data_IF_473551911151
#
_entry.id   IF_473551911151
#
_cell.length_a   1.000
_cell.length_b   1.000
_cell.length_c   1.000
_cell.angle_alpha   90.00
_cell.angle_beta   90.00
_cell.angle_gamma   90.00
#
_symmetry.space_group_name_H-M   'P 1'
#
loop_
_entity.id
_entity.type
_entity.pdbx_description
1 polymer ?
#
# COMPACT_ATOMS: atom_id res chain seq x y z
N UNK A 1 -13.05 5.00 -6.55
CA UNK A 1 -12.39 6.46 -6.08
C UNK A 1 -11.27 6.77 -5.80
N UNK A 2 -10.21 7.21 -6.92
CA UNK A 2 -9.03 7.33 -7.35
C UNK A 2 -8.60 7.88 -5.51
N UNK A 3 -7.35 7.23 -4.63
CA UNK A 3 -6.80 7.53 -3.88
C UNK A 3 -5.68 8.13 -3.52
N UNK A 4 -4.41 7.76 -4.41
CA UNK A 4 -3.54 7.99 -4.70
C UNK A 4 -2.89 7.63 -6.22
N UNK A 5 -2.18 8.69 -6.84
CA UNK A 5 -1.23 7.85 -7.65
C UNK A 5 -0.34 8.27 -7.64
N UNK A 6 0.78 7.52 -8.21
CA UNK A 6 1.80 7.94 -8.71
C UNK A 6 2.40 8.69 -9.83
N UNK A 7 3.78 9.05 -9.81
CA UNK A 7 3.97 9.86 -11.42
C UNK A 7 4.18 8.74 -12.80
N UNK A 8 4.10 7.55 -12.07
CA UNK A 8 4.52 6.63 -13.64
C UNK A 8 2.61 5.91 -13.69
N UNK A 9 1.79 6.39 -13.24
CA UNK A 9 0.30 5.97 -13.31
C UNK A 9 -0.45 5.02 -12.57
N UNK A 10 0.56 4.36 -11.85
CA UNK A 10 -0.20 3.25 -10.52
C UNK A 10 -0.67 4.13 -9.67
N UNK A 11 -2.16 3.24 -9.30
CA UNK A 11 -3.49 3.64 -8.94
C UNK A 11 -3.67 3.00 -7.85
N UNK A 12 -3.61 3.99 -6.45
CA UNK A 12 -4.54 2.77 -5.35
C UNK A 12 -5.77 3.86 -5.62
N UNK A 13 -6.78 2.65 -5.82
CA UNK A 13 -8.23 2.56 -5.93
C UNK A 13 -8.89 1.96 -4.66
N UNK A 14 -9.64 2.90 -3.83
CA UNK A 14 -10.94 2.39 -2.96
C UNK A 14 -11.77 2.03 -4.12
N UNK A 15 -12.40 0.63 -4.11
CA UNK A 15 -13.43 -0.16 -4.84
C UNK A 15 -14.60 -0.99 -4.33
N UNK A 16 -15.88 -0.69 -4.43
CA UNK A 16 -17.06 -1.53 -3.73
C UNK A 16 -16.58 -2.74 -3.80
N UNK A 17 -16.52 -3.54 -2.91
CA UNK A 17 -16.71 -5.12 -2.89
C UNK A 17 -18.35 -5.35 -2.55
N UNK A 18 -18.42 -6.87 -2.32
CA UNK A 18 -19.65 -6.94 -2.53
C UNK A 18 -19.68 -7.40 -0.69
N UNK A 19 -18.85 -6.49 -0.21
CA UNK A 19 -18.45 -6.58 1.85
C UNK A 19 -19.00 -5.09 1.60
N UNK A 20 -19.48 -4.85 2.71
CA UNK A 20 -20.23 -3.71 3.02
C UNK A 20 -19.03 -2.41 3.47
N UNK A 21 -17.59 -2.63 3.35
CA UNK A 21 -16.73 -1.52 3.31
C UNK A 21 -15.94 -1.57 1.66
N UNK A 22 -15.52 -0.63 1.38
CA UNK A 22 -14.53 -0.25 0.21
C UNK A 22 -13.38 -0.84 0.27
N UNK A 23 -12.61 -1.48 -0.32
CA UNK A 23 -11.62 -2.69 0.00
C UNK A 23 -10.49 -1.07 -1.29
N UNK A 24 -9.02 -1.77 -1.13
CA UNK A 24 -8.03 -1.06 -1.61
C UNK A 24 -7.44 -1.76 -2.60
N UNK A 25 -7.51 -0.95 -3.51
CA UNK A 25 -7.10 -2.29 -4.94
C UNK A 25 -5.81 -1.38 -5.89
N UNK A 26 -4.58 -1.92 -6.06
CA UNK A 26 -3.76 -1.55 -6.81
C UNK A 26 -4.11 -1.92 -8.35
N UNK A 27 -4.06 -0.86 -8.78
CA UNK A 27 -3.93 -0.48 -10.44
C UNK A 27 -2.68 -0.38 -11.05
N UNK A 28 -1.63 -1.35 -10.98
CA UNK A 28 -0.11 -0.99 -11.59
C UNK A 28 -0.41 -1.44 -13.52
N UNK A 29 -0.68 -0.78 -14.11
CA UNK A 29 -0.98 -1.16 -15.73
C UNK A 29 0.34 -2.15 -16.50
N UNK A 30 1.37 -2.12 -15.64
CA UNK A 30 2.64 -3.05 -16.26
C UNK A 30 2.06 -4.63 -15.69
N UNK A 31 1.51 -4.90 -14.70
CA UNK A 31 0.74 -6.03 -14.03
C UNK A 31 -0.69 -6.29 -13.71
N UNK A 32 -1.27 -6.48 -14.98
CA UNK A 32 -2.84 -6.97 -14.60
C UNK A 32 -2.87 -8.58 -14.19
N UNK A 33 -4.09 -9.04 -13.45
CA UNK A 33 -5.00 -8.29 -13.16
C UNK A 33 -4.76 -7.46 -12.02
N UNK A 34 -5.52 -5.74 -11.60
CA UNK A 34 -5.36 -5.38 -10.25
C UNK A 34 -5.85 -6.33 -9.06
N UNK A 35 -5.10 -6.04 -7.70
CA UNK A 35 -5.01 -6.77 -6.69
C UNK A 35 -5.84 -6.38 -5.82
N UNK A 36 -6.41 -6.43 -4.55
CA UNK A 36 -7.19 -5.96 -3.56
C UNK A 36 -5.57 -5.60 -2.59
N UNK A 37 -4.70 -4.54 -2.33
CA UNK A 37 -3.84 -4.54 -1.73
C UNK A 37 -4.25 -4.53 -0.16
N UNK A 38 -5.48 -3.85 0.44
CA UNK A 38 -5.60 -3.67 1.65
C UNK A 38 -7.76 -3.87 1.79
N UNK A 39 -7.87 -4.41 2.66
CA UNK A 39 -9.04 -4.87 2.73
C UNK A 39 -10.18 -3.86 3.35
N UNK A 40 -9.36 -2.40 3.76
CA UNK A 40 -10.46 -0.85 3.80
C UNK A 40 -9.67 0.17 3.70
N UNK A 41 -9.52 0.99 3.25
CA UNK A 41 -8.87 2.67 3.40
C UNK A 41 -8.40 2.85 4.89
N UNK A 42 -9.00 2.31 5.93
CA UNK A 42 -8.46 2.36 7.84
C UNK A 42 -7.26 1.90 7.45
N UNK A 43 -6.88 0.24 6.81
CA UNK A 43 -6.09 -0.42 6.73
C UNK A 43 -4.69 -0.01 6.23
N UNK A 44 -5.16 0.53 4.96
CA UNK A 44 -3.95 1.28 4.33
C UNK A 44 -3.32 2.75 5.06
N UNK A 45 -4.64 3.27 5.51
CA UNK A 45 -3.70 4.35 6.64
C UNK A 45 -2.75 4.17 7.50
N UNK A 46 -3.30 3.27 8.55
CA UNK A 46 -3.00 2.20 9.46
C UNK A 46 -1.53 1.78 8.80
N UNK A 47 -1.10 1.18 8.03
CA UNK A 47 0.31 0.93 7.70
C UNK A 47 1.09 2.31 7.30
N UNK A 48 0.73 3.21 6.46
CA UNK A 48 1.36 4.39 6.28
C UNK A 48 1.51 5.28 7.72
N UNK A 49 0.44 5.50 8.67
CA UNK A 49 0.83 6.27 9.83
C UNK A 49 1.74 5.29 10.71
N UNK A 50 1.78 4.24 10.95
CA UNK A 50 3.04 2.92 11.36
C UNK A 50 4.49 3.56 10.82
N UNK A 51 4.51 3.76 9.44
CA UNK A 51 5.67 3.70 8.29
C UNK A 51 5.90 4.92 9.06
N UNK A 52 5.48 6.15 8.87
CA UNK A 52 6.13 7.44 9.69
C UNK A 52 6.59 7.17 10.66
N UNK A 53 5.40 6.68 12.01
CA UNK A 53 5.81 6.38 13.50
C UNK A 53 6.91 5.75 13.50
N UNK A 54 7.59 4.90 12.58
CA UNK A 54 8.56 3.56 13.00
C UNK A 54 9.86 4.25 11.88
N UNK A 55 9.73 5.40 11.08
CA UNK A 55 11.09 5.68 10.48
C UNK A 55 11.14 5.25 9.24
N UNK A 56 10.49 4.28 9.20
CA UNK A 56 9.80 3.17 7.36
C UNK A 56 10.40 4.20 6.27
N UNK A 57 8.95 5.00 6.59
CA UNK A 57 9.85 6.37 5.64
C UNK A 57 10.69 7.39 6.09
N UNK A 58 10.97 7.77 5.28
CA UNK A 58 12.89 8.77 5.39
C UNK A 58 13.08 9.82 3.89
N UNK A 59 13.67 10.22 4.63
CA UNK A 59 14.26 11.04 3.58
C UNK A 59 15.84 11.02 3.12
N UNK A 60 16.06 10.88 2.36
CA UNK A 60 17.30 10.57 1.73
C UNK A 60 18.20 11.29 1.57
N UNK A 61 19.77 11.21 1.27
CA UNK A 61 20.68 12.03 1.39
C UNK A 61 20.28 13.59 0.34
N UNK A 62 19.44 13.36 -1.01
CA UNK A 62 18.76 14.45 -1.50
C UNK A 62 17.72 14.86 -0.95
N UNK A 63 16.92 14.45 0.51
CA UNK A 63 15.56 14.58 0.48
C UNK A 63 14.76 14.34 -0.66
N UNK A 64 15.30 12.89 -1.21
CA UNK A 64 13.92 12.36 -1.66
C UNK A 64 12.92 11.65 -0.36
N UNK A 65 11.55 11.24 -0.17
CA UNK A 65 11.16 10.59 0.11
C UNK A 65 11.77 9.25 0.13
N UNK A 66 12.08 8.10 0.69
CA UNK A 66 12.97 6.86 0.63
C UNK A 66 12.13 5.72 1.48
N UNK A 67 12.04 4.45 1.37
CA UNK A 67 11.68 3.63 2.25
C UNK A 67 12.65 2.53 2.72
N UNK A 68 13.05 2.33 3.63
CA UNK A 68 13.39 1.07 4.69
C UNK A 68 12.56 -0.11 4.21
N UNK A 69 12.39 -1.18 3.22
CA UNK A 69 12.05 -1.95 2.59
C UNK A 69 11.79 -3.40 3.61
N UNK A 70 12.78 -3.55 4.24
CA UNK A 70 12.41 -4.23 5.64
C UNK A 70 11.58 -4.01 6.71
N UNK A 71 11.50 -2.83 6.99
CA UNK A 71 11.16 -2.05 7.91
C UNK A 71 9.77 -2.57 7.66
N UNK A 72 9.37 -1.81 6.45
CA UNK A 72 8.05 -1.21 5.69
C UNK A 72 7.43 -2.98 5.56
N UNK A 73 8.06 -4.11 5.28
CA UNK A 73 7.53 -5.28 5.06
C UNK A 73 6.94 -5.98 6.45
N UNK A 74 7.56 -5.69 7.56
CA UNK A 74 7.53 -6.23 9.20
C UNK A 74 6.05 -5.23 9.64
N UNK A 75 6.37 -3.69 8.92
CA UNK A 75 5.05 -3.03 9.59
C UNK A 75 3.40 -4.02 8.55
N UNK A 76 3.45 -3.90 7.34
CA UNK A 76 2.45 -4.82 6.85
C UNK A 76 2.14 -6.06 7.04
N UNK A 77 3.31 -6.75 7.21
CA UNK A 77 3.10 -8.11 7.74
C UNK A 77 1.94 -7.72 9.32
N UNK A 78 2.19 -6.99 10.09
CA UNK A 78 1.62 -6.77 11.01
C UNK A 78 0.07 -6.06 11.84
N UNK A 79 0.34 -5.47 10.25
CA UNK A 79 -1.09 -4.43 9.96
C UNK A 79 -2.04 -5.54 9.00
N UNK A 80 -1.88 -5.89 7.98
CA UNK A 80 -2.28 -6.55 6.52
C UNK A 80 -2.66 -8.09 7.03
N UNK A 81 -1.75 -8.46 7.69
CA UNK A 81 -1.00 -10.25 7.72
C UNK A 81 0.09 -10.48 6.43
N UNK A 82 0.45 -11.76 6.44
CA UNK A 82 1.31 -12.16 5.67
C UNK A 82 0.99 -12.00 3.97
N UNK A 83 1.63 -11.48 3.40
CA UNK A 83 1.79 -11.74 1.77
C UNK A 83 1.22 -13.06 1.47
N UNK A 84 -0.30 -12.68 0.65
CA UNK A 84 0.09 -14.71 0.35
C UNK A 84 1.24 -15.16 -0.82
N UNK A 85 1.72 -15.87 -0.65
CA UNK A 85 2.83 -16.66 -1.27
C UNK A 85 2.98 -16.56 -2.59
N UNK A 86 2.43 -16.12 -3.60
CA UNK A 86 2.83 -16.92 -5.15
C UNK A 86 2.68 -15.69 -6.17
N UNK A 87 2.34 -14.29 -5.66
CA UNK A 87 2.11 -13.24 -6.70
C UNK A 87 3.57 -12.38 -7.09
N UNK A 88 3.77 -12.77 -8.30
CA UNK A 88 5.31 -11.82 -8.96
C UNK A 88 4.77 -11.38 -10.18
#
# INVERSE_FOLDING_TARGET
>A
MPLLQNGSSDLYVAAWSDTSEPAVVTIMPEFAPPEVEFQSVEQMVTVFNECFARSAYYLNAERQLDVDEELYDEIYAAVVGPRPTGCW
#
